data_IF_709468248311
#
_entry.id   IF_709468248311
#
_cell.length_a   1.000
_cell.length_b   1.000
_cell.length_c   1.000
_cell.angle_alpha   90.00
_cell.angle_beta   90.00
_cell.angle_gamma   90.00
#
_symmetry.space_group_name_H-M   'P 1'
#
loop_
_entity.id
_entity.type
_entity.pdbx_description
1 polymer ?
#
# COMPACT_ATOMS: atom_id res chain seq x y z
N UNK A 1 -53.00 10.84 18.35
CA UNK A 1 -52.20 11.28 18.23
C UNK A 1 -51.29 10.13 18.07
N UNK A 2 -50.52 9.90 17.02
CA UNK A 2 -49.16 8.61 16.63
C UNK A 2 -48.41 8.50 17.67
N UNK A 3 -48.92 7.92 18.85
CA UNK A 3 -47.94 7.23 20.01
C UNK A 3 -48.62 6.25 20.50
N UNK A 4 -47.86 4.99 20.43
CA UNK A 4 -48.64 3.90 21.27
C UNK A 4 -47.20 3.65 22.45
N UNK A 5 -47.53 2.83 23.46
CA UNK A 5 -47.08 2.22 24.47
C UNK A 5 -45.24 1.87 24.37
N UNK A 6 -45.08 1.61 23.26
CA UNK A 6 -43.75 0.83 22.67
C UNK A 6 -42.70 1.86 22.07
N UNK A 7 -43.43 3.51 21.62
CA UNK A 7 -43.10 4.78 20.90
C UNK A 7 -41.42 4.98 21.57
N UNK A 8 -40.44 4.99 21.39
CA UNK A 8 -39.26 5.30 21.68
C UNK A 8 -39.06 7.09 21.50
N UNK A 9 -39.56 7.75 22.77
CA UNK A 9 -38.69 9.28 22.47
C UNK A 9 -37.46 9.27 22.66
N UNK A 10 -36.89 10.18 21.81
CA UNK A 10 -35.77 10.69 22.28
C UNK A 10 -35.58 12.43 22.27
N UNK A 11 -35.37 13.41 23.50
CA UNK A 11 -35.27 14.99 23.11
C UNK A 11 -34.06 15.23 22.60
N UNK A 12 -34.02 15.77 21.36
CA UNK A 12 -32.79 16.39 21.12
C UNK A 12 -32.32 17.84 21.75
N UNK A 13 -32.80 18.34 23.06
CA UNK A 13 -32.60 19.04 23.73
C UNK A 13 -31.97 20.44 23.26
N UNK A 14 -32.98 20.89 22.44
CA UNK A 14 -32.81 22.07 21.00
C UNK A 14 -31.58 22.02 20.42
N UNK A 15 -30.88 21.19 20.26
CA UNK A 15 -30.07 20.69 18.85
C UNK A 15 -30.89 20.51 17.87
N UNK A 16 -29.81 20.83 17.14
CA UNK A 16 -30.20 20.97 15.44
C UNK A 16 -29.83 19.28 15.11
N UNK A 17 -30.85 18.70 14.58
CA UNK A 17 -30.92 17.57 13.98
C UNK A 17 -30.90 17.92 12.25
N UNK A 18 -29.89 17.01 11.67
CA UNK A 18 -29.79 17.21 10.29
C UNK A 18 -29.70 15.69 9.94
N UNK A 19 -29.81 15.81 8.18
CA UNK A 19 -29.97 14.40 7.55
C UNK A 19 -28.17 13.89 7.61
N UNK A 20 -28.04 12.64 8.10
CA UNK A 20 -26.78 12.22 7.91
C UNK A 20 -25.93 12.14 6.43
N UNK A 21 -24.72 12.52 6.16
CA UNK A 21 -23.86 12.65 5.15
C UNK A 21 -24.12 11.63 4.51
N UNK A 22 -24.59 11.76 2.79
CA UNK A 22 -24.66 10.74 1.66
C UNK A 22 -23.93 11.00 1.09
N UNK A 23 -23.10 10.22 0.97
CA UNK A 23 -21.93 10.21 -0.19
C UNK A 23 -22.48 9.36 -1.10
N UNK A 24 -22.88 10.05 -2.43
CA UNK A 24 -23.41 9.14 -3.73
C UNK A 24 -22.16 8.71 -4.42
N UNK A 25 -21.16 8.90 -4.06
CA UNK A 25 -20.12 8.01 -5.21
C UNK A 25 -18.71 8.39 -4.30
N UNK A 26 -18.63 7.10 -3.43
CA UNK A 26 -16.88 7.42 -2.57
C UNK A 26 -16.62 5.85 -3.07
N UNK A 27 -15.69 5.52 -3.38
CA UNK A 27 -15.04 4.22 -3.51
C UNK A 27 -14.10 4.03 -2.24
N UNK A 28 -15.41 3.48 -0.96
CA UNK A 28 -15.19 3.36 0.15
C UNK A 28 -14.29 2.41 0.88
N UNK A 29 -14.34 0.84 0.19
CA UNK A 29 -13.45 0.56 -0.09
C UNK A 29 -11.73 0.51 -0.26
N UNK A 30 -11.92 1.67 -1.45
CA UNK A 30 -10.38 1.73 -1.57
C UNK A 30 -9.94 3.24 -0.82
N UNK A 31 -10.82 3.94 -0.23
CA UNK A 31 -10.56 4.66 0.65
C UNK A 31 -10.11 3.87 1.93
N UNK A 32 -11.24 3.30 2.64
CA UNK A 32 -10.85 2.49 3.69
C UNK A 32 -8.98 1.29 3.64
N UNK A 33 -8.58 0.98 2.61
CA UNK A 33 -7.67 0.56 2.15
C UNK A 33 -6.33 1.07 1.91
N UNK A 34 -6.01 2.66 1.79
CA UNK A 34 -5.97 3.61 1.62
C UNK A 34 -5.23 4.41 3.65
N UNK A 35 -6.35 3.97 4.31
CA UNK A 35 -6.12 4.28 5.87
C UNK A 35 -5.14 2.58 6.40
N UNK A 36 -5.49 1.90 5.71
CA UNK A 36 -4.35 0.31 6.11
C UNK A 36 -3.30 0.74 5.30
N UNK A 37 -2.89 1.52 4.21
CA UNK A 37 -1.68 1.29 3.84
C UNK A 37 -0.23 1.89 4.42
N UNK A 38 0.36 1.52 4.09
CA UNK A 38 1.66 2.42 5.03
C UNK A 38 1.85 3.69 4.03
N UNK A 39 2.14 4.22 4.70
CA UNK A 39 2.33 5.89 5.27
C UNK A 39 3.66 5.99 4.90
N UNK A 40 4.27 6.86 3.55
CA UNK A 40 5.53 6.87 3.23
C UNK A 40 5.93 8.26 3.11
N UNK A 41 4.54 9.10 1.93
CA UNK A 41 5.10 10.72 1.03
C UNK A 41 5.97 11.62 2.10
N UNK A 42 5.87 11.41 3.64
CA UNK A 42 6.66 12.04 4.53
C UNK A 42 8.27 11.73 4.93
N UNK A 43 8.41 10.43 4.63
CA UNK A 43 9.30 9.79 5.35
C UNK A 43 10.43 10.45 4.70
N UNK A 44 11.66 10.85 5.25
CA UNK A 44 12.70 11.80 5.22
C UNK A 44 13.66 11.53 4.66
N UNK A 45 13.96 9.77 5.50
CA UNK A 45 15.07 9.65 5.52
C UNK A 45 15.07 8.20 5.29
N UNK A 46 16.25 7.31 4.79
CA UNK A 46 16.27 5.40 4.49
C UNK A 46 15.62 5.44 5.66
N UNK A 47 16.38 5.28 7.20
CA UNK A 47 15.84 4.57 8.52
C UNK A 47 14.89 4.64 8.83
N UNK A 48 13.68 6.28 8.32
CA UNK A 48 12.40 6.48 8.72
C UNK A 48 11.69 5.68 7.45
N UNK A 49 11.66 5.33 6.14
CA UNK A 49 11.09 4.64 5.31
C UNK A 49 11.05 3.20 5.76
N UNK A 50 12.12 2.87 6.07
CA UNK A 50 12.56 1.30 6.78
C UNK A 50 11.24 0.88 7.96
N UNK A 51 11.91 1.96 8.58
CA UNK A 51 10.97 1.77 10.20
C UNK A 51 9.70 1.55 9.88
N UNK A 52 8.74 2.40 9.03
CA UNK A 52 7.32 2.87 8.51
C UNK A 52 7.08 1.48 8.29
N UNK A 53 8.02 0.64 7.42
CA UNK A 53 7.73 -0.38 6.58
C UNK A 53 7.60 -1.33 7.45
N UNK A 54 8.91 -1.80 8.53
CA UNK A 54 8.87 -2.64 9.72
C UNK A 54 7.89 -2.31 10.64
N UNK A 55 6.98 -1.31 10.91
CA UNK A 55 6.11 -0.86 11.97
C UNK A 55 4.77 -2.01 10.76
N UNK A 56 4.46 -1.26 9.77
CA UNK A 56 3.35 -2.17 9.15
C UNK A 56 3.19 -3.77 9.10
N UNK A 57 4.88 -4.11 8.47
CA UNK A 57 4.81 -5.41 8.78
C UNK A 57 4.56 -6.40 10.31
N UNK A 58 4.39 -5.74 10.93
CA UNK A 58 4.30 -6.74 12.21
C UNK A 58 2.21 -6.38 12.90
N UNK A 59 2.00 -5.33 12.01
CA UNK A 59 0.29 -5.64 12.29
C UNK A 59 -0.45 -6.00 11.02
N UNK A 60 0.60 -7.30 10.25
CA UNK A 60 -0.58 -7.78 9.14
C UNK A 60 0.16 -9.52 9.48
N UNK A 61 -0.54 -10.00 9.38
CA UNK A 61 0.01 -11.31 9.47
C UNK A 61 0.62 -11.82 8.37
N UNK A 62 1.71 -13.00 8.60
CA UNK A 62 2.43 -13.43 7.53
C UNK A 62 1.72 -14.01 6.42
N UNK A 63 2.39 -13.32 5.02
CA UNK A 63 2.22 -13.27 3.88
C UNK A 63 0.82 -11.95 3.41
N UNK A 64 0.02 -11.75 3.93
CA UNK A 64 -0.47 -10.32 3.91
C UNK A 64 0.82 -9.09 3.42
N UNK A 65 -0.13 -8.86 1.98
CA UNK A 65 0.90 -8.03 1.46
C UNK A 65 0.64 -5.88 1.75
N UNK A 66 1.96 -5.85 1.81
CA UNK A 66 2.42 -4.48 2.24
C UNK A 66 2.14 -4.01 0.69
N UNK A 67 1.21 -2.98 0.27
CA UNK A 67 0.90 -2.00 -0.09
C UNK A 67 0.60 -0.79 -0.20
N UNK A 68 0.43 -0.06 -0.96
CA UNK A 68 0.68 1.33 -0.99
C UNK A 68 1.41 2.07 -0.77
N UNK A 69 1.77 3.43 -0.19
CA UNK A 69 2.93 4.32 0.16
C UNK A 69 2.82 5.29 -1.29
N UNK A 70 3.29 6.38 -1.09
CA UNK A 70 3.16 7.42 -1.89
C UNK A 70 4.95 8.11 -1.88
N UNK A 71 6.06 7.53 -1.91
CA UNK A 71 7.39 7.54 -1.58
C UNK A 71 7.81 8.47 -2.39
N UNK A 72 8.92 9.11 -2.18
CA UNK A 72 9.81 10.16 -2.94
C UNK A 72 11.03 10.21 -2.71
N UNK A 73 12.16 9.59 -3.66
CA UNK A 73 13.40 9.43 -2.95
C UNK A 73 13.75 11.24 -2.74
N UNK A 74 13.35 11.75 -3.86
CA UNK A 74 13.63 13.38 -3.70
C UNK A 74 13.65 14.11 -2.73
N UNK A 75 12.89 13.85 -1.79
CA UNK A 75 12.92 14.07 -0.26
C UNK A 75 14.19 13.94 0.85
N UNK A 76 15.01 12.78 -0.07
CA UNK A 76 16.07 13.05 0.98
C UNK A 76 17.49 13.27 0.43
N UNK A 77 18.09 13.52 1.29
CA UNK A 77 19.92 14.00 0.77
C UNK A 77 20.85 13.03 1.36
N UNK A 78 21.66 12.93 0.51
CA UNK A 78 21.05 12.55 -1.44
C UNK A 78 20.07 12.24 -1.66
N UNK A 79 19.42 12.18 -2.50
CA UNK A 79 18.46 11.47 -3.41
C UNK A 79 18.93 10.21 -3.71
N UNK A 80 18.45 9.02 -3.54
CA UNK A 80 19.06 7.68 -3.80
C UNK A 80 17.59 6.90 -3.89
N UNK A 81 17.53 6.06 -5.01
CA UNK A 81 16.70 4.87 -5.02
C UNK A 81 16.51 3.91 -3.96
N UNK A 82 15.42 3.54 -3.70
CA UNK A 82 15.49 2.54 -2.63
C UNK A 82 15.61 0.84 -2.92
N UNK A 83 16.46 0.15 -2.77
CA UNK A 83 16.66 -1.24 -3.03
C UNK A 83 15.82 -2.23 -2.10
N UNK A 84 15.35 -3.46 -2.37
CA UNK A 84 15.12 -4.73 -1.58
C UNK A 84 15.58 -5.38 -0.40
N UNK A 85 17.14 -5.05 -0.45
CA UNK A 85 17.56 -4.92 0.31
C UNK A 85 17.26 -3.94 1.54
N UNK A 86 16.98 -2.93 1.40
CA UNK A 86 16.74 -1.93 2.63
C UNK A 86 15.79 -2.60 3.60
N UNK A 87 14.57 -3.20 2.94
CA UNK A 87 13.26 -3.76 3.49
C UNK A 87 13.30 -5.43 3.70
N UNK A 88 13.76 -6.16 3.05
CA UNK A 88 13.57 -7.76 3.02
C UNK A 88 14.18 -8.17 4.59
N UNK A 89 14.97 -7.19 5.21
CA UNK A 89 15.09 -7.99 7.24
C UNK A 89 13.77 -7.30 7.97
N UNK A 90 13.28 -6.30 7.09
CA UNK A 90 11.94 -5.94 8.02
C UNK A 90 10.42 -6.61 7.90
N UNK A 91 10.82 -7.15 6.77
CA UNK A 91 9.50 -7.45 6.29
C UNK A 91 10.03 -9.21 5.36
N UNK A 92 10.46 -9.83 6.13
CA UNK A 92 10.79 -11.31 5.58
C UNK A 92 9.81 -12.48 5.17
N UNK A 93 8.42 -12.08 6.26
CA UNK A 93 7.40 -12.91 5.76
C UNK A 93 6.55 -12.31 5.34
N UNK A 94 6.04 -11.35 4.42
CA UNK A 94 5.16 -10.41 3.81
C UNK A 94 5.71 -9.72 2.96
N UNK A 95 5.29 -9.83 1.79
CA UNK A 95 5.47 -9.07 0.41
C UNK A 95 4.78 -7.87 0.37
N UNK A 96 6.31 -6.88 -0.45
CA UNK A 96 6.33 -5.18 -0.27
C UNK A 96 6.10 -5.00 -1.70
N UNK A 97 5.11 -4.20 -1.62
CA UNK A 97 5.34 -3.58 -3.15
C UNK A 97 4.04 -2.36 -2.78
N UNK A 98 4.91 -1.40 -2.72
CA UNK A 98 4.69 0.00 -3.06
C UNK A 98 4.99 0.91 -3.84
N UNK A 99 4.20 2.15 -4.04
CA UNK A 99 4.25 2.48 -5.04
C UNK A 99 5.17 4.34 -4.83
N UNK A 100 6.00 4.51 -6.25
CA UNK A 100 6.26 6.14 -6.19
C UNK A 100 5.23 7.05 -6.05
N UNK A 101 4.89 8.54 -5.61
CA UNK A 101 3.83 9.04 -5.58
C UNK A 101 3.48 9.63 -6.48
N UNK A 102 4.35 9.45 -8.10
CA UNK A 102 4.01 9.62 -9.16
C UNK A 102 3.24 8.34 -10.29
N UNK A 103 3.40 7.35 -9.07
CA UNK A 103 2.70 6.21 -9.79
C UNK A 103 4.11 5.41 -11.40
N UNK A 104 5.13 6.27 -11.58
CA UNK A 104 5.77 5.52 -12.30
C UNK A 104 6.69 4.67 -12.36
N UNK A 105 6.89 4.55 -10.59
CA UNK A 105 7.61 3.79 -10.12
C UNK A 105 7.41 3.18 -8.69
N UNK A 106 7.54 1.42 -8.98
CA UNK A 106 7.19 1.00 -7.77
C UNK A 106 8.30 -0.27 -6.92
N UNK A 107 8.73 -0.20 -5.97
CA UNK A 107 9.54 -0.98 -4.99
C UNK A 107 8.88 -2.26 -4.34
N UNK A 108 9.24 -3.18 -5.18
CA UNK A 108 9.04 -4.93 -4.56
C UNK A 108 10.30 -5.33 -3.56
N UNK A 109 9.88 -6.09 -2.46
CA UNK A 109 11.12 -6.83 -1.63
C UNK A 109 11.26 -8.46 -3.08
N UNK A 110 12.06 -8.56 -1.91
CA UNK A 110 12.09 -10.43 -2.70
C UNK A 110 11.60 -11.11 -2.28
N UNK A 111 10.81 -11.26 -1.77
CA UNK A 111 9.58 -11.98 -1.33
C UNK A 111 8.72 -11.99 -2.30
N UNK A 112 8.18 -10.62 -2.72
CA UNK A 112 7.29 -10.27 -3.74
C UNK A 112 8.00 -10.95 -5.34
N UNK A 113 9.21 -10.47 -5.22
CA UNK A 113 9.90 -10.61 -6.49
C UNK A 113 9.70 -12.31 -6.66
N UNK A 114 10.41 -12.86 -5.88
CA UNK A 114 10.06 -14.64 -5.29
C UNK A 114 8.97 -15.07 -6.40
N UNK A 115 7.91 -14.41 -5.82
CA UNK A 115 6.35 -14.89 -5.70
C UNK A 115 6.10 -14.69 -7.41
N UNK A 116 6.20 -13.73 -8.07
CA UNK A 116 5.97 -13.10 -9.54
C UNK A 116 6.97 -13.93 -9.99
N UNK A 117 8.51 -14.94 -9.65
CA UNK A 117 9.21 -15.66 -10.39
C UNK A 117 9.82 -13.97 -11.39
N UNK A 118 10.30 -12.80 -10.57
CA UNK A 118 11.44 -12.07 -11.18
C UNK A 118 12.86 -12.67 -10.69
N UNK A 119 13.85 -12.74 -11.81
CA UNK A 119 15.11 -13.08 -11.78
C UNK A 119 15.88 -12.30 -12.75
N UNK A 120 17.10 -12.51 -12.75
CA UNK A 120 18.56 -11.05 -13.56
C UNK A 120 17.79 -11.81 -14.86
N UNK A 121 17.11 -12.86 -15.30
CA UNK A 121 16.97 -12.99 -16.45
C UNK A 121 15.54 -12.45 -16.75
N UNK A 122 14.87 -12.28 -15.99
CA UNK A 122 13.61 -11.59 -16.66
C UNK A 122 13.70 -10.54 -17.37
N UNK A 123 12.86 -10.17 -18.59
CA UNK A 123 13.02 -9.52 -19.63
C UNK A 123 11.79 -8.32 -19.19
N UNK A 124 12.22 -7.24 -19.22
CA UNK A 124 11.14 -6.18 -18.86
C UNK A 124 10.02 -5.85 -20.11
N UNK A 125 8.74 -5.72 -19.98
CA UNK A 125 7.77 -5.42 -21.24
C UNK A 125 8.26 -4.38 -21.70
N UNK A 126 7.53 -4.07 -23.15
CA UNK A 126 7.75 -3.26 -23.65
C UNK A 126 6.97 -1.74 -22.65
N UNK A 127 7.58 -0.99 -22.58
CA UNK A 127 7.05 0.45 -22.06
C UNK A 127 7.24 0.40 -20.91
N UNK A 128 8.76 -0.39 -20.21
CA UNK A 128 8.97 -0.79 -19.02
C UNK A 128 9.84 -1.15 -18.80
N UNK A 129 10.71 -0.67 -17.31
CA UNK A 129 11.97 -0.83 -17.08
C UNK A 129 12.14 -1.76 -15.74
N UNK A 130 12.76 -2.93 -15.60
CA UNK A 130 13.79 -3.29 -14.32
C UNK A 130 14.72 -3.33 -13.35
N UNK A 131 14.73 -2.29 -12.96
CA UNK A 131 16.19 -1.33 -12.40
C UNK A 131 17.26 -2.95 -12.05
N UNK A 132 18.14 -2.45 -12.39
CA UNK A 132 19.60 -3.59 -11.91
C UNK A 132 20.67 -3.04 -11.43
N UNK A 133 21.17 -3.88 -10.62
CA UNK A 133 22.14 -3.57 -10.23
C UNK A 133 23.62 -3.74 -10.85
N UNK A 134 25.21 -3.59 -11.01
CA UNK A 134 25.90 -3.53 -11.52
C UNK A 134 25.89 -5.16 -12.10
N UNK A 135 25.69 -5.92 -11.17
CA UNK A 135 25.55 -7.27 -11.16
C UNK A 135 24.69 -7.80 -12.41
N UNK A 136 23.75 -7.33 -12.32
CA UNK A 136 22.51 -8.05 -13.49
C UNK A 136 21.20 -7.92 -12.12
N UNK A 137 21.57 -8.57 -10.91
CA UNK A 137 19.92 -8.17 -10.37
C UNK A 137 19.27 -7.19 -10.36
N UNK A 138 17.73 -7.93 -10.20
CA UNK A 138 16.76 -6.66 -10.45
C UNK A 138 16.75 -6.20 -8.81
N UNK A 139 17.03 -4.58 -8.66
CA UNK A 139 17.35 -4.38 -7.22
C UNK A 139 15.75 -3.84 -6.48
N UNK A 140 14.38 -4.23 -7.03
CA UNK A 140 13.24 -4.18 -6.37
C UNK A 140 12.61 -2.96 -6.85
N UNK A 141 13.11 -2.33 -8.15
CA UNK A 141 12.67 -1.05 -8.52
C UNK A 141 12.20 -1.16 -9.89
N UNK A 142 10.89 -1.17 -10.19
CA UNK A 142 9.92 -1.55 -11.25
C UNK A 142 9.43 -0.55 -12.22
N UNK A 143 9.87 -0.03 -13.07
CA UNK A 143 8.89 1.62 -13.67
C UNK A 143 7.91 1.03 -14.86
N UNK A 144 7.08 1.95 -14.55
CA UNK A 144 6.01 1.96 -15.85
C UNK A 144 5.12 0.51 -16.17
N UNK A 145 5.13 -0.16 -17.57
CA UNK A 145 4.75 -1.75 -17.55
C UNK A 145 5.32 -2.54 -16.78
N UNK A 146 7.07 -2.67 -16.56
CA UNK A 146 7.15 -3.54 -15.57
C UNK A 146 6.38 -3.59 -14.17
N UNK A 147 5.92 -2.56 -13.69
CA UNK A 147 5.22 -2.74 -12.35
C UNK A 147 4.41 -4.30 -12.28
N UNK A 148 3.70 -4.24 -13.49
CA UNK A 148 2.57 -5.42 -14.19
C UNK A 148 3.18 -7.13 -13.83
N UNK A 149 4.92 -6.88 -13.41
CA UNK A 149 5.23 -8.35 -13.43
C UNK A 149 4.89 -8.71 -11.93
N UNK A 150 5.01 -8.01 -10.94
CA UNK A 150 4.71 -7.67 -9.57
C UNK A 150 2.99 -8.11 -9.38
N UNK A 151 2.50 -6.88 -10.00
CA UNK A 151 1.18 -6.58 -9.50
C UNK A 151 -0.33 -7.73 -10.12
N UNK A 152 0.39 -8.43 -11.04
CA UNK A 152 -0.02 -10.07 -11.19
C UNK A 152 0.06 -11.00 -10.47
N UNK A 153 0.61 -11.06 -8.98
CA UNK A 153 0.27 -11.90 -7.98
C UNK A 153 0.16 -11.46 -7.03
N UNK A 154 -0.43 -10.39 -7.14
CA UNK A 154 -0.96 -9.40 -5.74
C UNK A 154 -2.57 -10.17 -5.81
N UNK A 155 -2.96 -10.53 -4.52
CA UNK A 155 -4.22 -11.77 -4.75
C UNK A 155 -5.17 -10.59 -4.99
N UNK A 156 -6.12 -10.59 -5.11
CA UNK A 156 -7.58 -9.81 -4.30
C UNK A 156 -7.71 -9.94 -3.30
N UNK A 157 -8.56 -8.65 -2.44
CA UNK A 157 -8.88 -8.81 -1.49
C UNK A 157 -9.82 -9.28 -0.62
N UNK A 158 -9.54 -9.93 0.31
CA UNK A 158 -10.67 -11.05 1.04
C UNK A 158 -11.53 -10.31 1.46
N UNK A 159 -12.45 -10.72 1.95
CA UNK A 159 -13.71 -10.62 2.35
C UNK A 159 -13.40 -9.94 3.60
N UNK A 160 -12.58 -10.53 4.77
CA UNK A 160 -12.50 -9.62 5.56
C UNK A 160 -11.47 -8.37 5.87
N UNK A 161 -10.38 -8.02 4.87
CA UNK A 161 -9.31 -7.30 4.26
C UNK A 161 -10.52 -5.93 3.67
N UNK A 162 -11.82 -6.40 2.78
CA UNK A 162 -12.26 -5.45 2.62
C UNK A 162 -13.38 -4.83 3.76
N UNK A 163 -13.79 -5.42 4.73
CA UNK A 163 -14.58 -5.06 5.97
C UNK A 163 -13.45 -4.57 7.10
N UNK A 164 -12.43 -4.56 7.13
CA UNK A 164 -11.59 -3.62 7.44
C UNK A 164 -11.45 -2.35 6.99
N UNK A 165 -11.41 -2.12 5.66
CA UNK A 165 -11.45 -1.00 4.63
C UNK A 165 -12.47 -0.30 4.38
N UNK A 166 -13.72 -0.87 5.49
CA UNK A 166 -15.26 0.08 5.47
C UNK A 166 -15.24 0.13 6.73
#
# INVERSE_FOLDING_TARGET
GWRGPRTRIIDAGGKLLLPGFNDAHVHFVSGGFQLDQVQLTDAKTHDEFVQRIAAQARKLKKGEWILGGEWDEQNWSPPELPTHEWIDAVAPDNPVFIERHDGHESLANALAMKLANVTSETKAPAGGEVVRDPQGNPTGIFKDAAQALIGKVIPEPTAAARIRAA
#
